data_IF_896458009569
#
_entry.id   IF_896458009569
#
_cell.length_a   1.000
_cell.length_b   1.000
_cell.length_c   1.000
_cell.angle_alpha   90.00
_cell.angle_beta   90.00
_cell.angle_gamma   90.00
#
_symmetry.space_group_name_H-M   'P 1'
#
loop_
_entity.id
_entity.type
_entity.pdbx_description
1 polymer ?
#
# COMPACT_ATOMS: atom_id res chain seq x y z
N UNK A 1 -11.14 19.75 2.92
CA UNK A 1 -10.21 18.38 2.36
C UNK A 1 -9.06 18.87 3.73
N UNK A 2 -8.35 17.97 4.08
CA UNK A 2 -6.99 17.70 4.85
C UNK A 2 -5.96 18.78 3.63
N UNK A 3 -5.12 18.63 4.57
CA UNK A 3 -4.03 19.20 3.80
C UNK A 3 -3.59 17.97 3.37
N UNK A 4 -3.26 16.96 3.89
CA UNK A 4 -2.58 15.52 3.65
C UNK A 4 -3.20 15.26 2.22
N UNK A 5 -4.71 15.36 2.26
CA UNK A 5 -5.31 14.77 0.93
C UNK A 5 -5.14 15.65 -0.22
N UNK A 6 -4.80 16.78 -0.08
CA UNK A 6 -4.65 18.46 -0.86
C UNK A 6 -2.98 17.92 -1.36
N UNK A 7 -1.95 17.48 -0.61
CA UNK A 7 -0.92 17.29 -1.06
C UNK A 7 -0.81 15.90 -1.75
N UNK A 8 -1.65 15.18 -1.52
CA UNK A 8 -1.96 13.89 -2.68
C UNK A 8 -2.54 13.81 -3.80
N UNK A 9 -3.27 14.67 -3.69
CA UNK A 9 -3.87 15.25 -4.92
C UNK A 9 -3.45 16.08 -6.04
N UNK A 10 -2.11 16.78 -5.34
CA UNK A 10 -1.24 17.12 -6.02
C UNK A 10 -0.31 16.69 -6.76
N UNK A 11 0.53 15.52 -5.63
CA UNK A 11 1.68 14.69 -6.59
C UNK A 11 1.10 13.45 -7.16
N UNK A 12 -0.22 13.07 -6.79
CA UNK A 12 -0.61 11.90 -7.57
C UNK A 12 -0.68 11.40 -9.05
N UNK A 13 -1.27 12.82 -9.69
CA UNK A 13 -1.20 12.77 -11.32
C UNK A 13 0.14 13.07 -11.65
N UNK A 14 1.31 13.83 -11.13
CA UNK A 14 2.16 13.56 -11.93
C UNK A 14 3.28 12.33 -11.63
N UNK A 15 2.88 11.55 -10.72
CA UNK A 15 3.65 10.57 -10.76
C UNK A 15 2.76 9.22 -11.71
N UNK A 16 1.50 9.36 -11.57
CA UNK A 16 0.87 8.59 -12.60
C UNK A 16 1.42 9.20 -13.64
N UNK A 17 1.40 10.29 -14.51
CA UNK A 17 2.31 10.58 -15.96
C UNK A 17 3.76 10.15 -16.30
N UNK A 18 3.94 9.99 -14.95
CA UNK A 18 5.91 9.70 -14.90
C UNK A 18 5.94 8.29 -14.97
N UNK A 19 4.69 7.74 -14.34
CA UNK A 19 5.45 6.51 -14.32
C UNK A 19 4.47 5.58 -15.62
N UNK A 20 3.45 5.94 -16.01
CA UNK A 20 2.90 5.53 -17.78
C UNK A 20 3.67 6.03 -18.89
N UNK A 21 4.38 7.32 -18.67
CA UNK A 21 5.85 7.50 -19.69
C UNK A 21 6.68 6.15 -19.45
N UNK A 22 6.81 5.99 -18.25
CA UNK A 22 8.01 4.58 -18.55
C UNK A 22 8.05 2.88 -18.46
N UNK A 23 6.43 2.91 -18.39
CA UNK A 23 5.84 1.29 -18.81
C UNK A 23 5.21 0.49 -17.52
N UNK A 24 4.93 1.39 -16.41
CA UNK A 24 4.29 1.53 -15.22
C UNK A 24 5.65 0.45 -14.54
N UNK A 25 7.19 0.83 -14.09
CA UNK A 25 7.99 -0.04 -13.46
C UNK A 25 7.69 0.17 -12.05
N UNK A 26 6.92 1.04 -11.29
CA UNK A 26 7.11 0.79 -10.13
C UNK A 26 5.33 1.17 -9.49
N UNK A 27 4.80 0.81 -8.29
CA UNK A 27 3.31 1.03 -7.74
C UNK A 27 3.23 2.52 -7.78
N UNK A 28 2.68 3.33 -8.19
CA UNK A 28 2.20 5.05 -7.98
C UNK A 28 1.69 4.78 -6.45
N UNK A 29 0.82 4.27 -5.91
CA UNK A 29 0.72 3.75 -4.75
C UNK A 29 2.10 3.95 -3.37
N UNK A 30 2.55 3.35 -3.81
CA UNK A 30 4.28 3.29 -3.33
C UNK A 30 5.11 4.65 -3.09
N UNK A 31 5.42 5.34 -4.47
CA UNK A 31 5.98 6.58 -5.22
C UNK A 31 5.19 7.26 -3.95
N UNK A 32 3.63 7.47 -4.08
CA UNK A 32 2.66 8.53 -3.62
C UNK A 32 3.05 8.52 -1.84
N UNK A 33 2.98 7.45 -1.21
CA UNK A 33 3.09 7.19 0.02
C UNK A 33 4.49 7.32 0.58
N UNK A 34 5.60 6.74 -0.22
CA UNK A 34 7.20 7.46 0.52
C UNK A 34 6.81 8.88 0.30
N UNK A 35 6.40 9.75 -0.66
CA UNK A 35 6.28 11.35 -0.29
C UNK A 35 5.95 11.57 0.46
N UNK A 36 4.80 11.30 1.10
CA UNK A 36 3.77 11.66 1.85
C UNK A 36 4.71 11.45 3.16
N UNK A 37 5.30 10.31 3.56
CA UNK A 37 6.16 10.12 4.63
C UNK A 37 7.75 11.09 4.56
N UNK A 38 7.92 10.96 3.48
CA UNK A 38 9.32 11.73 3.32
C UNK A 38 9.57 13.19 3.74
N UNK A 39 7.94 14.27 3.14
CA UNK A 39 7.84 15.57 3.38
C UNK A 39 7.06 15.72 4.45
N UNK A 40 6.12 15.10 5.16
CA UNK A 40 5.35 14.80 6.29
C UNK A 40 4.44 15.67 5.76
N UNK A 41 3.70 14.93 4.29
CA UNK A 41 2.34 15.24 3.72
C UNK A 41 3.33 16.73 3.15
N UNK A 42 3.64 17.26 2.55
CA UNK A 42 4.05 18.54 1.46
C UNK A 42 4.97 19.54 2.95
N UNK A 43 5.03 18.95 4.17
CA UNK A 43 5.31 20.32 5.04
C UNK A 43 6.49 20.25 5.41
N UNK A 44 7.90 19.56 4.83
CA UNK A 44 9.37 19.52 5.45
C UNK A 44 9.82 20.89 4.68
N UNK A 45 11.19 21.43 5.20
CA UNK A 45 11.46 22.56 4.40
C UNK A 45 12.48 22.34 3.36
N UNK A 46 12.55 21.06 3.11
CA UNK A 46 13.36 20.57 1.56
C UNK A 46 12.58 20.55 0.76
N UNK A 47 10.94 20.10 0.81
CA UNK A 47 10.05 20.47 -0.04
C UNK A 47 9.40 21.65 -0.58
N UNK A 48 9.95 22.32 0.30
CA UNK A 48 8.95 23.55 0.34
C UNK A 48 10.44 25.00 -0.21
N UNK A 49 11.05 24.41 0.10
CA UNK A 49 12.76 25.16 -0.56
C UNK A 49 13.14 25.10 -2.12
N UNK A 50 12.80 23.50 -1.91
CA UNK A 50 13.84 22.79 -3.09
C UNK A 50 13.57 22.12 -3.81
N UNK A 51 11.77 21.78 -3.86
CA UNK A 51 11.04 21.05 -4.63
C UNK A 51 11.38 19.40 -3.84
N UNK A 52 12.06 19.17 -3.01
CA UNK A 52 13.18 17.88 -2.89
C UNK A 52 12.12 17.23 -2.22
N UNK A 53 11.58 16.05 -3.19
CA UNK A 53 10.26 15.19 -1.92
C UNK A 53 11.38 14.27 -1.34
N UNK A 54 12.17 13.34 -2.02
CA UNK A 54 12.62 12.16 -1.65
C UNK A 54 13.92 12.40 -1.22
N UNK A 55 14.36 13.49 -0.72
CA UNK A 55 15.56 13.93 0.34
C UNK A 55 16.76 13.04 -0.37
N UNK A 56 16.79 13.25 -1.79
CA UNK A 56 17.90 12.50 -2.08
C UNK A 56 19.19 13.31 -2.04
N UNK A 57 20.01 12.83 -1.76
CA UNK A 57 21.52 13.49 -1.40
C UNK A 57 22.23 14.10 -2.47
N UNK A 58 23.47 15.01 -2.54
CA UNK A 58 23.92 15.78 -3.78
C UNK A 58 24.98 14.83 -3.85
N UNK A 59 25.40 13.13 -4.76
CA UNK A 59 26.27 13.09 -4.51
C UNK A 59 27.19 13.74 -5.76
N UNK A 60 28.82 12.92 -6.14
CA UNK A 60 30.02 13.83 -6.46
C UNK A 60 29.17 13.87 -8.08
N UNK A 61 28.64 12.93 -8.65
CA UNK A 61 28.18 12.96 -9.74
C UNK A 61 26.90 13.77 -10.56
N UNK A 62 26.20 14.51 -9.01
CA UNK A 62 25.53 15.50 -9.40
C UNK A 62 25.56 16.68 -10.09
N UNK A 63 25.45 16.99 -10.99
CA UNK A 63 25.19 18.76 -12.30
C UNK A 63 24.02 19.70 -11.77
N UNK A 64 23.17 18.81 -10.38
CA UNK A 64 22.01 20.07 -10.93
C UNK A 64 22.22 20.91 -9.68
N UNK A 65 20.88 21.75 -9.67
CA UNK A 65 20.94 22.24 -8.07
C UNK A 65 20.91 22.13 -7.12
N UNK A 66 21.32 22.41 -5.91
CA UNK A 66 21.60 21.95 -4.90
C UNK A 66 20.99 22.73 -3.46
N UNK A 67 20.65 21.90 -2.74
CA UNK A 67 20.07 22.90 -1.24
C UNK A 67 20.87 22.24 -0.18
N UNK A 68 21.41 23.23 0.76
CA UNK A 68 22.20 22.39 2.06
C UNK A 68 21.02 22.67 3.07
N UNK A 69 20.68 21.68 3.81
CA UNK A 69 20.02 21.68 5.58
C UNK A 69 20.82 20.46 6.19
N UNK A 70 20.38 21.06 7.43
CA UNK A 70 20.72 20.69 8.60
C UNK A 70 20.13 19.54 9.09
N UNK A 71 20.91 18.40 9.28
CA UNK A 71 20.30 17.10 9.38
C UNK A 71 20.85 16.68 11.01
N UNK A 72 20.00 15.47 11.12
CA UNK A 72 20.43 14.67 12.29
C UNK A 72 20.46 13.61 11.99
N UNK A 73 21.78 13.09 11.98
CA UNK A 73 22.47 11.68 11.99
C UNK A 73 23.22 11.23 12.96
N UNK A 74 23.18 9.87 13.38
CA UNK A 74 23.89 8.51 14.67
C UNK A 74 25.10 8.44 14.48
N UNK A 75 26.25 9.42 14.58
CA UNK A 75 27.36 8.65 14.56
C UNK A 75 27.77 8.12 16.19
N UNK A 76 27.94 6.77 16.12
CA UNK A 76 28.71 5.99 17.76
C UNK A 76 27.42 6.15 18.32
N UNK A 77 26.31 5.82 17.94
CA UNK A 77 24.91 5.91 19.01
C UNK A 77 24.58 7.71 19.60
N UNK A 78 25.45 8.65 18.80
CA UNK A 78 24.94 10.10 19.13
C UNK A 78 24.69 10.67 18.45
N UNK A 79 23.53 11.31 18.43
CA UNK A 79 23.17 12.59 17.44
C UNK A 79 23.87 13.55 17.43
N UNK A 80 24.36 13.86 16.10
CA UNK A 80 25.36 14.46 15.71
C UNK A 80 24.13 15.81 14.68
N UNK A 81 24.34 16.78 14.99
CA UNK A 81 23.39 17.99 13.81
C UNK A 81 24.76 17.91 12.90
N UNK A 82 24.55 17.65 11.36
CA UNK A 82 25.50 17.97 9.65
C UNK A 82 24.95 18.76 9.28
N UNK A 83 25.45 19.33 8.25
CA UNK A 83 25.11 19.98 7.48
C UNK A 83 25.27 19.19 6.07
N UNK A 84 24.01 18.62 5.32
CA UNK A 84 24.21 17.87 4.13
C UNK A 84 23.55 18.76 3.22
N UNK A 85 24.29 17.90 1.70
CA UNK A 85 23.95 18.55 0.62
C UNK A 85 22.91 17.95 -0.65
N UNK A 86 21.79 18.60 -0.89
CA UNK A 86 20.50 17.50 -1.37
C UNK A 86 20.19 17.88 -2.44
N UNK A 87 20.16 17.67 -3.49
CA UNK A 87 19.26 17.46 -4.85
C UNK A 87 18.03 18.42 -4.55
N UNK A 88 18.17 19.93 -5.59
CA UNK A 88 17.12 20.44 -5.79
C UNK A 88 16.79 20.99 -6.99
N UNK A 89 15.22 20.89 -7.25
CA UNK A 89 14.54 20.76 -8.34
C UNK A 89 14.00 22.23 -9.00
N UNK A 90 13.52 22.52 -10.06
CA UNK A 90 12.68 23.63 -10.22
C UNK A 90 11.32 23.32 -9.95
N UNK A 91 10.90 22.12 -10.02
CA UNK A 91 9.67 21.63 -9.52
C UNK A 91 9.50 20.04 -8.93
N UNK A 92 8.12 19.98 -8.86
CA UNK A 92 7.55 18.66 -7.79
C UNK A 92 8.40 17.37 -9.08
N UNK A 93 7.38 17.81 -10.75
CA UNK A 93 7.80 16.70 -11.43
C UNK A 93 8.95 15.98 -11.27
N UNK A 94 10.65 17.30 -11.61
CA UNK A 94 11.92 17.06 -11.39
C UNK A 94 11.82 16.31 -10.77
N UNK A 95 11.41 16.30 -9.46
CA UNK A 95 11.60 15.65 -8.34
C UNK A 95 11.13 14.18 -8.18
N UNK A 96 9.97 13.94 -8.47
CA UNK A 96 9.78 12.67 -8.98
C UNK A 96 10.28 11.79 -9.66
N UNK A 97 10.71 12.49 -10.66
CA UNK A 97 10.92 11.82 -12.50
C UNK A 97 12.51 11.49 -11.89
N UNK A 98 13.40 12.38 -10.87
CA UNK A 98 14.75 11.85 -10.66
C UNK A 98 14.43 10.70 -9.63
N UNK A 99 13.61 10.65 -8.66
CA UNK A 99 13.27 9.46 -7.86
C UNK A 99 12.62 8.09 -8.50
N UNK A 100 12.13 7.88 -9.59
CA UNK A 100 12.00 7.48 -10.76
C UNK A 100 13.25 6.29 -11.49
N UNK A 101 14.69 7.57 -11.78
CA UNK A 101 15.76 7.33 -12.08
C UNK A 101 16.40 6.68 -11.25
N UNK A 102 16.38 6.93 -9.97
CA UNK A 102 17.08 6.45 -8.61
C UNK A 102 16.95 4.72 -8.38
N UNK A 103 15.10 4.63 -8.14
CA UNK A 103 15.20 2.83 -8.32
C UNK A 103 15.00 2.36 -9.58
N UNK A 104 14.58 2.83 -10.78
CA UNK A 104 15.00 2.09 -11.71
C UNK A 104 16.07 1.82 -12.55
N UNK A 105 17.09 3.05 -12.04
CA UNK A 105 17.95 2.79 -13.14
C UNK A 105 19.34 1.97 -11.89
N UNK A 106 19.19 1.80 -10.85
CA UNK A 106 20.18 1.24 -9.24
C UNK A 106 20.00 -0.50 -9.35
N UNK A 107 21.05 -1.02 -9.32
CA UNK A 107 20.74 -2.75 -9.39
C UNK A 107 20.37 -3.02 -8.17
N UNK A 108 20.46 -2.33 -6.73
CA UNK A 108 20.21 -2.60 -5.43
C UNK A 108 18.59 -2.75 -5.36
N UNK A 109 17.53 -1.86 -6.55
CA UNK A 109 16.20 -2.09 -6.90
C UNK A 109 15.57 -2.74 -7.80
N UNK A 110 16.31 -3.35 -8.14
CA UNK A 110 15.52 -4.29 -9.50
C UNK A 110 14.87 -5.09 -9.36
N UNK A 111 14.38 -5.34 -7.68
CA UNK A 111 13.53 -6.21 -7.45
C UNK A 111 12.08 -5.34 -6.99
N UNK A 112 12.24 -4.30 -7.02
CA UNK A 112 11.25 -3.73 -7.04
C UNK A 112 10.41 -2.71 -8.32
N UNK A 113 11.29 -3.17 -9.35
CA UNK A 113 11.08 -2.90 -10.78
C UNK A 113 9.81 -3.89 -11.25
N UNK A 114 9.07 -3.80 -11.89
CA UNK A 114 8.00 -4.77 -12.35
C UNK A 114 7.64 -5.72 -11.00
N UNK A 115 7.39 -5.57 -9.80
CA UNK A 115 7.03 -6.36 -8.61
C UNK A 115 5.81 -6.65 -8.93
N UNK A 116 5.11 -7.82 -8.38
CA UNK A 116 4.06 -8.35 -8.50
C UNK A 116 2.66 -7.69 -7.66
N UNK A 117 3.17 -6.69 -6.50
CA UNK A 117 2.24 -6.26 -6.04
C UNK A 117 3.30 -4.94 -5.11
N UNK A 118 2.29 -3.80 -4.92
CA UNK A 118 2.39 -2.79 -3.98
C UNK A 118 3.71 -3.12 -2.67
N UNK A 119 3.18 -4.23 -1.62
CA UNK A 119 3.82 -4.85 -0.97
C UNK A 119 5.18 -5.48 -1.16
N UNK A 120 5.38 -6.39 -1.88
CA UNK A 120 6.68 -6.61 -2.57
C UNK A 120 7.59 -5.39 -3.16
N UNK A 121 6.83 -4.56 -3.38
CA UNK A 121 7.62 -3.32 -4.43
C UNK A 121 8.23 -2.48 -3.21
N UNK A 122 7.90 -1.89 -2.12
CA UNK A 122 8.15 -1.64 -0.98
C UNK A 122 8.93 -2.17 0.07
N UNK A 123 9.03 -3.72 0.30
CA UNK A 123 9.99 -4.45 0.72
C UNK A 123 11.24 -4.70 -0.66
N UNK A 124 10.92 -4.44 -1.30
CA UNK A 124 12.22 -4.18 -2.33
C UNK A 124 13.00 -3.12 -2.72
N UNK A 125 12.25 -2.01 -2.32
CA UNK A 125 12.72 -1.04 -2.14
C UNK A 125 13.76 -0.75 -0.93
N UNK A 126 13.37 -1.03 0.33
CA UNK A 126 13.65 -1.04 2.04
C UNK A 126 14.71 -2.19 1.71
N UNK A 127 14.73 -3.24 1.41
CA UNK A 127 15.97 -3.96 1.14
C UNK A 127 16.96 -3.50 0.35
N UNK A 128 16.88 -2.59 -0.67
CA UNK A 128 17.58 -2.11 -1.66
C UNK A 128 18.34 -0.71 -0.69
N UNK A 129 18.24 -1.17 0.72
CA UNK A 129 18.70 0.28 1.25
C UNK A 129 18.07 2.11 1.31
N UNK A 130 17.14 1.74 0.62
CA UNK A 130 16.36 3.23 0.65
C UNK A 130 16.36 3.76 2.23
N UNK A 131 16.00 3.15 3.27
CA UNK A 131 15.48 3.85 4.46
C UNK A 131 16.14 2.63 5.35
N UNK A 132 16.93 3.24 7.19
CA UNK A 132 17.29 2.66 7.64
C UNK A 132 16.48 1.96 8.92
N UNK A 133 15.37 2.75 8.76
CA UNK A 133 14.15 2.69 9.66
C UNK A 133 13.55 1.12 9.83
N UNK A 134 13.59 0.08 10.57
CA UNK A 134 13.00 -0.79 10.66
C UNK A 134 11.24 -0.92 10.56
N UNK A 135 10.67 0.08 10.64
CA UNK A 135 9.48 0.44 10.86
C UNK A 135 8.65 0.89 8.83
N UNK A 136 10.11 1.37 8.42
CA UNK A 136 9.96 1.82 7.00
C UNK A 136 8.58 1.65 6.37
N UNK A 137 8.86 0.16 5.81
CA UNK A 137 8.03 -0.27 5.57
C UNK A 137 6.40 -0.41 5.84
N UNK A 138 6.31 -0.98 7.45
CA UNK A 138 4.72 -0.51 7.83
C UNK A 138 4.56 0.66 7.66
N UNK A 139 5.43 1.56 7.99
CA UNK A 139 4.57 3.13 7.92
C UNK A 139 4.15 3.59 6.42
N UNK A 140 4.59 2.77 5.58
CA UNK A 140 4.27 3.06 3.83
C UNK A 140 3.53 2.49 3.81
N UNK A 141 2.95 1.41 3.79
CA UNK A 141 1.92 0.48 3.93
C UNK A 141 0.51 1.26 4.40
N UNK A 142 0.90 1.85 6.25
CA UNK A 142 -0.28 2.15 6.83
C UNK A 142 -0.47 3.47 5.90
N UNK A 143 -0.15 4.42 5.11
CA UNK A 143 -0.27 5.59 4.57
C UNK A 143 -1.24 4.99 3.16
N UNK A 144 -0.75 3.92 2.33
CA UNK A 144 -0.99 3.25 1.21
C UNK A 144 -3.14 2.83 1.98
N UNK A 145 -2.81 2.06 3.13
CA UNK A 145 -3.99 1.67 3.40
C UNK A 145 -4.66 2.71 3.80
N UNK A 146 -4.70 3.88 4.44
CA UNK A 146 -4.89 5.33 5.02
C UNK A 146 -5.93 5.96 4.12
N UNK A 147 -5.22 6.10 2.74
CA UNK A 147 -5.65 6.63 1.81
C UNK A 147 -6.03 5.96 0.53
N UNK A 148 -6.06 4.97 0.26
CA UNK A 148 -6.87 4.44 -0.37
C UNK A 148 -5.84 4.42 -1.60
N UNK A 149 -4.60 4.74 -1.79
CA UNK A 149 -3.85 4.98 -2.80
C UNK A 149 -3.60 3.63 -4.00
N UNK A 150 -3.44 2.38 -3.74
CA UNK A 150 -3.83 2.01 -5.05
C UNK A 150 -4.74 2.19 -5.66
N UNK A 151 -5.62 3.48 -5.96
CA UNK A 151 -6.81 3.81 -7.05
C UNK A 151 -5.93 4.47 -7.77
N UNK A 152 -4.60 4.69 -7.39
CA UNK A 152 -3.49 5.43 -8.30
C UNK A 152 -2.37 4.63 -9.15
N UNK A 153 -2.81 2.86 -9.14
CA UNK A 153 -2.08 2.10 -9.60
C UNK A 153 -2.27 1.80 -11.04
N UNK A 154 -1.54 1.53 -12.14
CA UNK A 154 -1.71 1.67 -13.18
C UNK A 154 -3.23 1.00 -13.39
N UNK A 155 -3.75 1.24 -14.54
CA UNK A 155 -4.57 0.87 -15.29
C UNK A 155 -4.56 -0.55 -15.97
N UNK A 156 -3.46 -0.57 -16.03
CA UNK A 156 -3.00 -2.16 -16.48
C UNK A 156 -3.07 -3.65 -15.42
N UNK A 157 -2.28 -2.81 -14.39
CA UNK A 157 -2.76 -3.44 -12.80
C UNK A 157 -4.66 -3.45 -12.71
N UNK A 158 -4.92 -2.85 -12.82
CA UNK A 158 -6.29 -2.53 -13.28
C UNK A 158 -7.54 -3.40 -14.37
N UNK A 159 -6.43 -3.67 -15.44
CA UNK A 159 -6.96 -4.29 -16.26
C UNK A 159 -6.98 -5.66 -15.96
N UNK A 160 -5.90 -6.26 -15.34
CA UNK A 160 -6.56 -7.59 -15.00
C UNK A 160 -7.11 -7.56 -13.39
N UNK A 161 -7.19 -6.31 -12.78
CA UNK A 161 -8.15 -5.89 -11.84
C UNK A 161 -9.74 -5.73 -12.20
N UNK A 162 -9.75 -5.34 -13.36
CA UNK A 162 -11.19 -4.95 -14.41
C UNK A 162 -11.30 -6.11 -15.08
N UNK A 163 -11.28 -7.12 -15.16
CA UNK A 163 -11.68 -8.70 -15.37
C UNK A 163 -11.56 -9.18 -13.62
N UNK A 164 -11.05 -8.90 -12.76
CA UNK A 164 -11.74 -9.25 -11.21
C UNK A 164 -12.35 -7.83 -10.72
N UNK A 165 -13.82 -7.82 -11.53
CA UNK A 165 -15.13 -6.74 -11.63
C UNK A 165 -14.80 -6.38 -10.05
N UNK A 166 -14.60 -4.77 -9.67
CA UNK A 166 -14.77 -4.51 -8.04
C UNK A 166 -16.05 -4.91 -7.71
N UNK A 167 -15.92 -6.54 -7.08
CA UNK A 167 -16.69 -6.37 -6.68
C UNK A 167 -17.82 -5.77 -5.61
N UNK A 168 -18.26 -4.94 -5.75
CA UNK A 168 -19.17 -4.21 -4.44
C UNK A 168 -20.05 -4.92 -3.73
N UNK A 169 -19.79 -5.22 -2.60
CA UNK A 169 -20.65 -5.79 -1.85
C UNK A 169 -21.57 -5.19 -0.69
N UNK A 170 -23.18 -5.62 -0.49
CA UNK A 170 -23.70 -4.56 -0.20
C UNK A 170 -24.68 -5.49 0.93
N UNK A 171 -24.96 -4.39 2.06
CA UNK A 171 -25.86 -5.24 3.00
C UNK A 171 -26.71 -6.01 2.60
N UNK A 172 -27.21 -7.04 3.29
CA UNK A 172 -28.31 -7.47 2.97
C UNK A 172 -29.00 -8.63 1.90
N UNK A 173 -27.85 -8.01 0.76
CA UNK A 173 -27.80 -9.36 -0.58
C UNK A 173 -26.69 -10.33 -0.20
N UNK A 174 -27.05 -11.90 -0.89
CA UNK A 174 -26.61 -13.03 -0.35
C UNK A 174 -25.57 -13.05 -1.78
N UNK A 175 -24.30 -13.73 -1.01
CA UNK A 175 -23.03 -13.53 -2.19
C UNK A 175 -22.85 -15.54 -1.83
N UNK A 176 -22.41 -15.79 -3.15
CA UNK A 176 -21.53 -17.36 -2.96
C UNK A 176 -19.37 -17.34 -2.44
N UNK A 177 -19.34 -18.51 -1.42
CA UNK A 177 -18.30 -18.94 -1.54
C UNK A 177 -17.69 -19.59 -2.66
N UNK A 178 -16.32 -18.86 -3.42
CA UNK A 178 -15.83 -19.28 -4.42
C UNK A 178 -14.75 -20.34 -3.69
N UNK A 179 -14.31 -20.64 -2.68
CA UNK A 179 -13.78 -21.58 -1.98
C UNK A 179 -14.09 -22.32 -0.50
N UNK A 180 -13.56 -22.68 -0.31
CA UNK A 180 -13.49 -23.20 1.39
C UNK A 180 -13.28 -21.77 2.36
N UNK A 181 -13.75 -21.30 3.23
CA UNK A 181 -13.45 -19.89 4.08
C UNK A 181 -13.64 -20.20 5.30
N UNK A 182 -12.56 -19.88 6.27
CA UNK A 182 -12.68 -19.82 7.57
C UNK A 182 -13.58 -18.54 8.16
N UNK A 183 -14.98 -18.84 9.02
CA UNK A 183 -15.29 -17.91 9.44
C UNK A 183 -14.10 -17.95 11.02
N UNK A 184 -14.23 -16.31 10.95
CA UNK A 184 -13.44 -15.58 12.12
C UNK A 184 -14.39 -14.92 13.58
N UNK A 185 -13.75 -14.41 14.34
CA UNK A 185 -14.49 -13.76 15.19
C UNK A 185 -14.85 -12.22 15.02
N UNK A 186 -13.28 -12.19 14.44
CA UNK A 186 -13.94 -10.52 13.55
C UNK A 186 -12.79 -10.25 12.05
N UNK A 187 -12.94 -9.37 11.48
CA UNK A 187 -12.30 -9.11 10.48
C UNK A 187 -10.72 -8.74 10.69
N UNK A 188 -10.03 -9.56 9.71
CA UNK A 188 -8.54 -9.95 9.82
C UNK A 188 -7.49 -11.16 10.34
N UNK A 189 -7.04 -11.52 9.80
CA UNK A 189 -6.27 -12.76 9.84
C UNK A 189 -5.61 -12.99 11.13
N UNK A 190 -5.76 -11.76 12.27
CA UNK A 190 -5.10 -11.78 13.74
C UNK A 190 -5.52 -12.39 14.27
N UNK A 191 -7.33 -12.13 14.42
CA UNK A 191 -8.54 -12.95 14.79
C UNK A 191 -8.30 -14.42 14.33
N UNK A 192 -8.61 -15.40 15.66
CA UNK A 192 -9.28 -16.44 15.58
C UNK A 192 -10.11 -16.99 14.96
N UNK A 193 -10.00 -17.85 14.66
CA UNK A 193 -11.29 -19.11 13.76
C UNK A 193 -11.58 -19.40 14.67
N UNK A 194 -13.48 -19.32 14.50
CA UNK A 194 -14.45 -19.34 15.03
C UNK A 194 -14.35 -21.30 15.70
N UNK A 195 -15.13 -21.88 16.25
CA UNK A 195 -15.40 -23.19 16.78
C UNK A 195 -16.65 -23.70 15.90
N UNK A 196 -16.85 -24.70 15.28
CA UNK A 196 -17.90 -25.24 14.80
C UNK A 196 -19.18 -24.97 15.54
N UNK A 197 -19.63 -25.30 16.97
CA UNK A 197 -20.04 -25.10 17.79
C UNK A 197 -21.07 -23.75 17.97
N UNK A 198 -19.88 -22.02 17.38
CA UNK A 198 -20.16 -21.19 17.47
C UNK A 198 -21.02 -20.78 16.31
N UNK A 199 -21.17 -21.69 15.22
CA UNK A 199 -21.73 -21.26 14.23
C UNK A 199 -23.17 -21.32 14.47
N UNK A 200 -24.11 -20.63 13.20
CA UNK A 200 -25.42 -20.35 13.29
C UNK A 200 -25.92 -22.24 13.18
N UNK A 201 -27.12 -22.11 12.99
CA UNK A 201 -27.51 -23.67 12.57
C UNK A 201 -27.39 -23.73 11.35
N UNK A 202 -27.90 -23.14 10.62
CA UNK A 202 -27.52 -22.97 8.90
C UNK A 202 -26.01 -22.95 8.82
N UNK A 203 -25.38 -22.32 9.14
CA UNK A 203 -23.87 -22.63 8.82
C UNK A 203 -23.32 -23.68 9.57
N UNK A 204 -23.69 -24.51 10.58
CA UNK A 204 -23.22 -25.82 10.46
C UNK A 204 -23.46 -26.79 9.44
N UNK A 205 -24.49 -26.83 8.44
CA UNK A 205 -25.02 -27.54 7.47
C UNK A 205 -23.87 -27.38 6.56
N UNK A 206 -23.26 -26.15 6.49
CA UNK A 206 -22.40 -25.91 5.49
C UNK A 206 -20.92 -25.95 5.69
N UNK A 207 -20.83 -26.53 7.00
CA UNK A 207 -18.82 -26.93 7.34
C UNK A 207 -18.45 -27.81 7.16
N UNK A 208 -17.22 -27.71 6.42
CA UNK A 208 -16.56 -29.15 6.13
C UNK A 208 -16.69 -29.94 7.25
N UNK A 209 -15.94 -29.22 8.51
CA UNK A 209 -15.45 -30.67 9.43
C UNK A 209 -16.55 -30.07 10.72
N UNK A 210 -16.87 -30.41 12.02
CA UNK A 210 -17.10 -30.50 13.17
C UNK A 210 -16.23 -29.90 14.12
N UNK A 211 -15.15 -29.18 13.98
CA UNK A 211 -13.96 -28.93 14.91
C UNK A 211 -13.88 -27.39 14.53
N UNK A 212 -13.42 -27.03 13.04
CA UNK A 212 -13.31 -24.99 12.83
C UNK A 212 -14.46 -25.20 12.72
N UNK A 213 -15.13 -23.77 12.46
CA UNK A 213 -15.89 -22.94 11.39
C UNK A 213 -15.32 -22.44 10.03
N UNK A 214 -15.36 -23.49 8.65
CA UNK A 214 -14.98 -23.54 7.50
C UNK A 214 -16.20 -23.72 7.09
N UNK A 215 -16.39 -22.75 5.99
CA UNK A 215 -17.74 -22.93 5.23
C UNK A 215 -16.95 -23.45 3.69
N UNK A 216 -18.00 -24.91 3.49
CA UNK A 216 -17.37 -25.14 2.20
C UNK A 216 -17.83 -24.34 0.89
N UNK A 217 -16.73 -24.24 -0.32
CA UNK A 217 -17.13 -23.59 -1.63
C UNK A 217 -18.52 -23.92 -1.83
N UNK A 218 -19.71 -22.54 -2.88
CA UNK A 218 -21.20 -22.96 -2.82
C UNK A 218 -21.52 -22.77 -1.48
N UNK A 219 -21.21 -22.17 -0.74
CA UNK A 219 -22.02 -21.64 0.62
C UNK A 219 -22.19 -20.66 0.03
N UNK A 220 -23.88 -20.17 0.13
CA UNK A 220 -24.62 -18.68 -0.03
C UNK A 220 -24.77 -18.38 1.70
N UNK A 221 -24.25 -16.93 1.27
CA UNK A 221 -24.07 -16.05 2.53
C UNK A 221 -24.88 -14.55 2.67
N UNK A 222 -25.54 -14.15 3.32
CA UNK A 222 -25.78 -13.32 3.41
C UNK A 222 -24.91 -12.23 4.47
N UNK A 223 -24.84 -11.09 3.23
CA UNK A 223 -23.32 -9.96 3.82
C UNK A 223 -24.66 -8.80 5.08
N UNK A 224 -24.24 -8.77 5.71
CA UNK A 224 -24.57 -7.83 7.05
C UNK A 224 -23.95 -6.75 7.13
N UNK A 225 -22.38 -6.83 7.12
CA UNK A 225 -21.44 -5.77 6.93
C UNK A 225 -20.55 -5.64 6.11
N UNK A 226 -19.37 -4.70 5.74
CA UNK A 226 -18.28 -4.89 4.93
C UNK A 226 -17.61 -4.37 5.39
N UNK A 227 -16.36 -4.84 5.62
CA UNK A 227 -15.26 -3.90 6.66
C UNK A 227 -13.62 -4.06 5.84
N UNK A 228 -13.48 -3.25 5.87
CA UNK A 228 -12.09 -3.05 5.14
C UNK A 228 -11.01 -3.32 6.04
N UNK A 229 -10.14 -4.20 6.13
CA UNK A 229 -9.13 -4.24 7.14
C UNK A 229 -8.25 -4.64 6.30
N UNK A 230 -6.76 -3.88 7.12
CA UNK A 230 -5.36 -3.99 6.14
C UNK A 230 -5.27 -4.68 4.70
N UNK A 231 -6.14 -3.87 3.61
CA UNK A 231 -6.25 -4.01 2.10
C UNK A 231 -7.34 -4.84 2.04
N UNK A 232 -7.71 -5.94 2.78
CA UNK A 232 -8.63 -6.97 2.76
C UNK A 232 -9.84 -6.66 2.93
N UNK A 233 -10.67 -7.06 1.76
CA UNK A 233 -12.13 -7.03 2.16
C UNK A 233 -12.86 -8.22 3.15
N UNK A 234 -13.55 -7.63 3.96
CA UNK A 234 -14.45 -8.74 4.95
C UNK A 234 -16.00 -8.49 4.65
N UNK A 235 -16.52 -9.84 5.02
CA UNK A 235 -18.07 -9.84 4.96
C UNK A 235 -18.28 -10.41 6.32
N UNK A 236 -18.78 -9.18 7.42
CA UNK A 236 -19.99 -9.77 8.16
C UNK A 236 -21.55 -11.04 7.90
N UNK A 237 -20.98 -12.12 8.49
CA UNK A 237 -22.30 -13.05 7.53
C UNK A 237 -23.26 -13.00 9.55
N UNK A 238 -23.79 -14.05 9.23
CA UNK A 238 -24.79 -14.62 10.26
C UNK A 238 -24.01 -15.05 11.50
N UNK A 239 -22.88 -16.15 10.75
CA UNK A 239 -21.84 -16.78 11.97
C UNK A 239 -20.73 -15.84 11.91
N UNK A 240 -20.28 -14.90 11.90
CA UNK A 240 -19.14 -13.87 11.98
C UNK A 240 -18.25 -13.79 10.77
N UNK A 241 -17.27 -13.43 10.56
CA UNK A 241 -16.21 -12.59 9.60
C UNK A 241 -16.07 -13.49 8.65
N UNK A 242 -15.88 -13.44 7.69
CA UNK A 242 -15.26 -14.18 6.22
C UNK A 242 -14.54 -13.56 5.13
N UNK A 243 -13.16 -13.98 4.92
CA UNK A 243 -12.39 -12.89 3.73
C UNK A 243 -13.09 -12.77 2.69
N UNK A 244 -13.40 -12.19 1.89
CA UNK A 244 -14.55 -11.67 0.71
C UNK A 244 -12.91 -11.79 -0.61
N UNK A 245 -12.01 -10.50 0.21
CA UNK A 245 -11.27 -10.32 -1.11
C UNK A 245 -10.22 -10.21 -0.40
N UNK A 246 -9.28 -11.10 -0.61
CA UNK A 246 -7.42 -11.12 -0.21
C UNK A 246 -6.81 -10.77 -1.34
N UNK A 247 -5.93 -9.48 -0.93
CA UNK A 247 -4.80 -9.65 -2.17
C UNK A 247 -5.40 -9.26 -3.30
N UNK A 248 -6.25 -8.84 -3.44
CA UNK A 248 -6.93 -8.23 -4.26
C UNK A 248 -7.96 -9.60 -5.17
N UNK A 249 -7.60 -11.03 -5.21
CA UNK A 249 -8.36 -12.13 -4.81
C UNK A 249 -9.78 -12.34 -4.66
N UNK A 250 -10.74 -12.30 -5.22
CA UNK A 250 -12.07 -12.92 -4.96
C UNK A 250 -12.09 -14.09 -4.19
N UNK A 251 -12.80 -13.93 -3.36
CA UNK A 251 -13.48 -15.31 -2.91
C UNK A 251 -14.78 -15.68 -2.17
N UNK A 252 -15.59 -14.32 -2.41
CA UNK A 252 -16.99 -14.54 -2.08
C UNK A 252 -17.75 -13.56 -3.38
N UNK A 253 -18.34 -14.23 -3.96
CA UNK A 253 -19.19 -13.58 -5.02
C UNK A 253 -20.49 -13.25 -5.06
#
# INVERSE_FOLDING_TARGET
MSSQTNFINQIAPIVQSINKSRGYPLYASVVIAQACLETGYGASQLMMKANAIFGIKAGITWKGKVYSAKTKEVYNSKPVTITDTFRAYNNLSESINDYFNLICNNKRYQRAVHSNNFVECIHAVASGGYATDPSYVSKVIQIINTFNLTRFDSTESLKEDAENKTFSYSIGKVYELQVNLNVRYHAGLQYGIKKYSELTPDGKKHCTNKIYATLKKGTRVTCKGVLIKDGNTWLEIPSGYVCAVYNNKIYVK
#
